data_IF_729352859662
#
_entry.id   IF_729352859662
#
_cell.length_a   1.000
_cell.length_b   1.000
_cell.length_c   1.000
_cell.angle_alpha   90.00
_cell.angle_beta   90.00
_cell.angle_gamma   90.00
#
_symmetry.space_group_name_H-M   'P 1'
#
loop_
_entity.id
_entity.type
_entity.pdbx_description
1 polymer ?
#
# COMPACT_ATOMS: atom_id res chain seq x y z
N UNK A 1 -37.76 -20.89 -21.33
CA UNK A 1 -37.16 -21.73 -20.18
C UNK A 1 -35.80 -20.52 -20.22
N UNK A 2 -35.38 -19.38 -20.46
CA UNK A 2 -34.07 -18.88 -20.37
C UNK A 2 -33.95 -17.67 -19.89
N UNK A 3 -35.35 -16.92 -19.03
CA UNK A 3 -34.72 -15.57 -18.11
C UNK A 3 -33.98 -15.78 -16.86
N UNK A 4 -33.53 -17.32 -16.61
CA UNK A 4 -32.74 -17.73 -15.19
C UNK A 4 -31.82 -17.81 -15.36
N UNK A 5 -31.32 -17.85 -16.17
CA UNK A 5 -29.34 -18.11 -16.32
C UNK A 5 -28.92 -16.42 -16.96
N UNK A 6 -30.05 -15.72 -17.01
CA UNK A 6 -29.41 -14.16 -16.71
C UNK A 6 -29.22 -13.18 -15.40
N UNK A 7 -30.65 -14.53 -14.60
CA UNK A 7 -31.00 -13.54 -13.56
C UNK A 7 -29.75 -14.11 -12.25
N UNK A 8 -29.12 -15.27 -12.62
CA UNK A 8 -28.63 -15.78 -11.53
C UNK A 8 -26.84 -15.58 -12.27
N UNK A 9 -26.80 -15.04 -13.44
CA UNK A 9 -25.21 -14.87 -13.78
C UNK A 9 -25.44 -13.19 -13.00
N UNK A 10 -26.56 -12.45 -13.14
CA UNK A 10 -26.88 -10.80 -12.58
C UNK A 10 -26.49 -10.58 -11.07
N UNK A 11 -27.04 -11.86 -10.64
CA UNK A 11 -26.95 -12.15 -8.98
C UNK A 11 -25.17 -12.48 -8.19
N UNK A 12 -24.75 -13.30 -9.26
CA UNK A 12 -23.40 -13.58 -9.01
C UNK A 12 -22.39 -12.49 -9.40
N UNK A 13 -22.90 -11.45 -10.28
CA UNK A 13 -21.96 -10.46 -10.54
C UNK A 13 -21.95 -9.38 -9.42
N UNK A 14 -23.17 -9.37 -8.69
CA UNK A 14 -23.64 -9.03 -7.99
C UNK A 14 -22.68 -8.82 -6.33
N UNK A 15 -22.63 -10.12 -6.62
CA UNK A 15 -22.07 -10.78 -5.02
C UNK A 15 -21.03 -10.53 -5.12
N UNK A 16 -20.12 -10.90 -6.45
CA UNK A 16 -18.46 -10.46 -6.68
C UNK A 16 -18.35 -8.89 -6.63
N UNK A 17 -19.04 -8.19 -7.04
CA UNK A 17 -18.83 -6.18 -6.99
C UNK A 17 -18.91 -5.79 -5.60
N UNK A 18 -19.87 -6.67 -4.43
CA UNK A 18 -19.78 -6.34 -2.97
C UNK A 18 -18.39 -6.92 -2.40
N UNK A 19 -18.19 -8.18 -2.61
CA UNK A 19 -16.93 -8.27 -2.33
C UNK A 19 -15.68 -7.70 -2.34
N UNK A 20 -15.57 -7.21 -3.71
CA UNK A 20 -14.47 -6.34 -4.76
C UNK A 20 -14.38 -5.32 -3.49
N UNK A 21 -15.84 -4.89 -3.32
CA UNK A 21 -15.88 -3.52 -2.65
C UNK A 21 -15.08 -3.35 -1.06
N UNK A 22 -16.06 -4.33 -0.68
CA UNK A 22 -15.10 -4.86 0.92
C UNK A 22 -14.11 -5.24 0.96
N UNK A 23 -12.88 -5.77 -0.47
CA UNK A 23 -11.39 -5.86 -0.25
C UNK A 23 -10.74 -4.32 -0.42
N UNK A 24 -11.89 -3.73 -1.50
CA UNK A 24 -11.07 -2.31 -1.54
C UNK A 24 -11.56 -0.85 -0.17
N UNK A 25 -12.81 -1.57 0.62
CA UNK A 25 -12.36 -0.78 1.90
C UNK A 25 -11.73 -1.32 3.23
N UNK A 26 -10.87 -2.93 2.72
CA UNK A 26 -10.09 -3.21 3.95
C UNK A 26 -8.41 -1.91 3.76
N UNK A 27 -8.60 -1.08 4.51
CA UNK A 27 -7.67 -0.60 4.42
C UNK A 27 -6.21 -0.93 3.90
N UNK A 28 -5.37 -2.37 3.72
CA UNK A 28 -4.74 -2.84 3.37
C UNK A 28 -3.93 -2.12 2.62
N UNK A 29 -4.33 -1.35 1.35
CA UNK A 29 -4.02 -0.55 0.50
C UNK A 29 -2.55 0.46 0.97
N UNK A 30 -2.74 0.97 2.42
CA UNK A 30 -2.18 2.31 3.06
C UNK A 30 -1.75 1.63 4.02
N UNK A 31 -0.70 0.70 4.02
CA UNK A 31 0.01 0.10 5.27
C UNK A 31 1.36 0.33 4.71
N UNK A 32 2.39 0.78 6.01
CA UNK A 32 3.78 0.44 5.78
C UNK A 32 4.23 -1.19 5.88
N UNK A 33 5.09 -1.29 4.32
CA UNK A 33 6.07 -2.98 4.62
C UNK A 33 7.05 -3.27 5.45
N UNK A 34 6.99 -2.57 6.85
CA UNK A 34 8.03 -2.50 7.71
C UNK A 34 7.74 -2.68 8.94
N UNK A 35 6.92 -1.86 9.38
CA UNK A 35 5.87 -2.36 10.19
C UNK A 35 4.20 -2.99 10.39
N UNK A 36 4.23 -3.06 9.34
CA UNK A 36 2.81 -3.40 9.00
C UNK A 36 1.33 -3.17 8.87
N UNK A 37 1.70 -1.80 9.70
CA UNK A 37 0.65 -0.94 10.48
C UNK A 37 0.61 0.21 9.24
N UNK A 38 -0.90 1.27 9.40
CA UNK A 38 -1.07 2.16 8.81
C UNK A 38 0.40 3.12 8.93
N UNK A 39 0.71 3.93 7.51
CA UNK A 39 1.10 4.68 8.00
C UNK A 39 1.58 5.95 8.90
N UNK A 40 2.48 5.69 10.01
CA UNK A 40 2.95 7.44 10.97
C UNK A 40 4.27 8.12 10.27
N UNK A 41 3.41 9.52 9.75
CA UNK A 41 4.13 10.48 9.02
C UNK A 41 5.09 9.66 7.70
N UNK A 42 4.43 9.32 6.96
CA UNK A 42 4.85 8.88 5.40
C UNK A 42 5.82 9.58 5.11
N UNK A 43 7.23 9.36 4.20
CA UNK A 43 7.75 9.79 3.81
C UNK A 43 8.36 8.99 2.54
N UNK A 44 8.43 9.70 1.40
CA UNK A 44 8.95 8.56 -0.08
C UNK A 44 10.58 9.09 -0.35
N UNK A 45 11.25 8.37 -0.64
CA UNK A 45 12.59 9.03 -1.44
C UNK A 45 12.65 9.09 -2.62
N UNK A 46 13.04 10.38 -3.09
CA UNK A 46 13.37 11.18 -4.34
C UNK A 46 13.78 9.98 -5.24
N UNK A 47 15.05 9.06 -4.62
CA UNK A 47 15.36 8.21 -5.86
C UNK A 47 14.31 7.37 -6.26
N UNK A 48 13.46 6.87 -5.47
CA UNK A 48 12.93 5.29 -5.90
C UNK A 48 11.58 5.51 -5.21
N UNK A 49 11.12 6.78 -5.07
CA UNK A 49 9.67 6.35 -4.55
C UNK A 49 8.73 6.23 -3.63
N UNK A 50 9.51 4.94 -3.10
CA UNK A 50 9.03 4.10 -2.23
C UNK A 50 8.78 4.67 -0.63
N UNK A 51 7.67 4.57 -0.53
CA UNK A 51 6.95 4.86 1.43
C UNK A 51 7.28 3.94 2.13
N UNK A 52 7.60 4.54 3.45
CA UNK A 52 7.43 3.71 4.19
C UNK A 52 7.43 5.10 5.49
N UNK A 53 6.87 4.90 7.08
CA UNK A 53 7.13 5.33 8.27
C UNK A 53 8.25 6.45 8.18
N UNK A 54 8.32 7.59 8.52
CA UNK A 54 9.29 8.26 9.27
C UNK A 54 10.20 7.34 10.69
N UNK A 55 10.09 6.91 11.24
CA UNK A 55 10.89 5.83 11.61
C UNK A 55 11.30 4.64 11.34
N UNK A 56 10.43 3.75 10.44
CA UNK A 56 10.99 2.87 10.10
C UNK A 56 11.84 3.01 9.33
N UNK A 57 12.17 4.77 8.04
CA UNK A 57 13.32 5.20 7.05
C UNK A 57 14.24 5.31 7.99
N UNK A 58 14.49 5.91 9.14
CA UNK A 58 15.47 6.41 10.07
C UNK A 58 16.14 5.22 10.59
N UNK A 59 15.16 4.25 11.28
CA UNK A 59 15.85 2.74 11.66
C UNK A 59 16.63 1.57 10.38
N UNK A 60 16.13 1.87 9.18
CA UNK A 60 17.10 1.45 8.29
C UNK A 60 17.80 2.26 7.61
N UNK A 61 17.91 2.88 7.40
CA UNK A 61 19.07 4.13 6.93
C UNK A 61 20.17 4.53 8.29
N UNK A 62 19.75 4.26 9.54
CA UNK A 62 20.66 4.19 10.41
C UNK A 62 21.67 2.88 10.86
N UNK A 63 21.56 1.76 9.73
CA UNK A 63 21.84 0.41 9.26
C UNK A 63 23.00 0.25 8.10
N UNK A 64 21.82 0.70 7.26
CA UNK A 64 22.76 1.05 5.91
C UNK A 64 21.86 2.09 4.77
N UNK A 65 22.43 2.68 4.01
CA UNK A 65 22.34 4.04 3.65
C UNK A 65 21.32 3.46 2.05
N UNK A 66 20.60 2.67 2.55
CA UNK A 66 19.80 2.04 1.12
C UNK A 66 18.13 1.83 1.14
N UNK A 67 17.35 1.94 0.43
CA UNK A 67 16.27 1.54 0.64
C UNK A 67 15.89 0.48 0.85
N UNK A 68 14.86 0.36 2.17
CA UNK A 68 14.88 -1.18 2.32
C UNK A 68 13.66 -2.15 1.46
N UNK A 69 12.89 -1.67 0.34
CA UNK A 69 12.56 -2.39 -0.65
C UNK A 69 13.52 -2.40 -2.25
N UNK A 70 13.91 -1.73 -1.95
CA UNK A 70 14.56 -1.52 -3.64
C UNK A 70 16.05 -1.70 -3.49
N UNK A 71 16.77 -1.57 -2.40
CA UNK A 71 18.20 -0.90 -2.33
C UNK A 71 18.98 -0.04 -2.92
N UNK A 72 18.05 1.02 -3.58
CA UNK A 72 18.72 1.91 -4.42
C UNK A 72 19.49 2.76 -2.94
N UNK A 73 20.64 3.55 -3.45
CA UNK A 73 21.17 4.56 -2.04
C UNK A 73 20.41 5.09 -1.75
N UNK A 74 19.95 5.86 -0.92
CA UNK A 74 19.05 6.60 0.00
C UNK A 74 19.67 7.36 1.35
N UNK A 75 19.60 8.50 1.37
CA UNK A 75 20.32 9.14 2.80
C UNK A 75 19.07 10.40 3.33
N UNK A 76 19.07 10.14 4.45
CA UNK A 76 18.04 10.83 5.26
C UNK A 76 17.35 12.29 4.62
N UNK A 77 18.40 13.28 3.94
CA UNK A 77 18.09 14.02 2.97
C UNK A 77 17.40 13.91 1.39
N UNK A 78 17.08 12.77 1.09
CA UNK A 78 16.62 12.77 0.17
C UNK A 78 14.95 12.19 0.27
N UNK A 79 14.53 11.86 1.78
CA UNK A 79 13.48 11.98 2.29
C UNK A 79 12.61 12.97 2.21
N UNK A 80 10.94 12.64 1.66
CA UNK A 80 9.69 13.42 1.52
C UNK A 80 8.69 13.26 1.79
N UNK A 81 7.97 14.15 3.03
CA UNK A 81 6.40 14.19 3.34
C UNK A 81 5.63 13.90 2.51
N UNK A 82 4.73 12.85 3.02
CA UNK A 82 3.62 12.82 1.26
C UNK A 82 2.31 12.70 2.11
N UNK A 83 1.28 12.36 1.83
CA UNK A 83 0.20 12.19 2.17
C UNK A 83 -0.85 10.97 1.47
N UNK A 84 -1.17 10.07 1.78
CA UNK A 84 -1.84 9.39 1.43
C UNK A 84 -2.95 8.91 1.90
#
# INVERSE_FOLDING_TARGET
MCKDSNLTTLEALKCRIRDLEKQLSRGDRYKCLICMDCYTIPLTSIQCWHVHCEECWLRTLGAKKLCPQCNTITSPGDLRRVYL
#
